data_IF_118837440373
#
_entry.id   IF_118837440373
#
_cell.length_a   1.000
_cell.length_b   1.000
_cell.length_c   1.000
_cell.angle_alpha   90.00
_cell.angle_beta   90.00
_cell.angle_gamma   90.00
#
_symmetry.space_group_name_H-M   'P 1'
#
loop_
_entity.id
_entity.type
_entity.pdbx_description
1 polymer ?
#
# COMPACT_ATOMS: atom_id res chain seq x y z
N UNK A 1 -4.13 -13.71 -14.23
CA UNK A 1 -2.56 -13.88 -14.00
C UNK A 1 -2.00 -12.25 -14.61
N UNK A 2 -0.57 -12.68 -14.23
CA UNK A 2 0.16 -11.13 -14.08
C UNK A 2 1.37 -11.11 -15.00
N UNK A 3 1.78 -10.02 -15.33
CA UNK A 3 3.16 -10.12 -15.59
C UNK A 3 3.55 -9.17 -14.64
N UNK A 4 5.11 -9.88 -14.51
CA UNK A 4 5.90 -8.79 -13.81
C UNK A 4 7.17 -8.44 -14.62
N UNK A 5 7.06 -6.77 -14.70
CA UNK A 5 8.39 -6.24 -14.99
C UNK A 5 9.11 -5.67 -14.55
N UNK A 6 10.24 -4.24 -15.27
CA UNK A 6 10.98 -3.99 -14.27
C UNK A 6 11.26 -2.76 -14.54
N UNK A 7 11.52 -1.39 -14.15
CA UNK A 7 11.11 0.10 -14.20
C UNK A 7 12.08 0.64 -13.81
N UNK A 8 13.43 1.25 -14.70
CA UNK A 8 14.68 1.96 -14.02
C UNK A 8 14.35 2.83 -14.04
N UNK A 9 14.66 4.02 -13.12
CA UNK A 9 14.50 5.50 -12.60
C UNK A 9 16.12 5.86 -13.10
N UNK A 10 15.32 7.52 -13.31
CA UNK A 10 16.38 8.75 -13.65
C UNK A 10 17.99 8.41 -12.94
N UNK A 11 17.61 7.56 -11.83
CA UNK A 11 18.98 7.37 -10.95
C UNK A 11 19.91 6.00 -11.19
N UNK A 12 18.96 5.30 -12.16
CA UNK A 12 19.78 3.92 -12.45
C UNK A 12 18.91 2.88 -11.24
N UNK A 13 18.21 3.18 -10.68
CA UNK A 13 17.56 2.25 -9.92
C UNK A 13 16.43 1.94 -9.98
N UNK A 14 16.38 -0.10 -9.80
CA UNK A 14 15.37 -0.69 -10.46
C UNK A 14 13.99 -0.83 -9.39
N UNK A 15 12.80 -0.86 -10.00
CA UNK A 15 11.86 -0.83 -9.63
C UNK A 15 10.97 -1.78 -10.15
N UNK A 16 10.72 -3.25 -9.65
CA UNK A 16 9.39 -4.25 -10.16
C UNK A 16 8.07 -3.76 -9.63
N UNK A 17 7.33 -4.44 -10.70
CA UNK A 17 5.86 -3.79 -10.98
C UNK A 17 5.10 -4.88 -11.68
N UNK A 18 3.99 -5.11 -11.09
CA UNK A 18 2.46 -5.93 -11.31
C UNK A 18 2.17 -5.58 -12.75
N UNK A 19 1.89 -6.19 -13.85
CA UNK A 19 0.83 -6.08 -14.43
C UNK A 19 -0.64 -6.64 -14.83
N UNK A 20 -1.29 -6.64 -13.94
CA UNK A 20 -3.15 -6.82 -14.53
C UNK A 20 -4.04 -7.00 -15.57
N UNK A 21 -4.54 -7.64 -16.19
CA UNK A 21 -5.28 -7.01 -17.38
C UNK A 21 -4.57 -6.82 -18.79
N UNK A 22 -5.62 -6.72 -20.00
CA UNK A 22 -5.02 -6.67 -20.73
C UNK A 22 -3.78 -5.23 -21.12
N UNK A 23 -2.67 -5.69 -21.30
CA UNK A 23 -1.73 -4.87 -21.51
C UNK A 23 -1.63 -3.75 -22.43
N UNK A 24 -2.79 -3.85 -23.47
CA UNK A 24 -3.03 -2.74 -24.37
C UNK A 24 -4.38 -1.50 -24.05
N UNK A 25 -4.34 -1.64 -22.94
CA UNK A 25 -5.40 -1.17 -22.34
C UNK A 25 -5.44 0.36 -21.90
N UNK A 26 -5.93 1.19 -22.77
CA UNK A 26 -5.42 3.01 -22.56
C UNK A 26 -5.61 3.41 -20.58
N UNK A 27 -6.57 2.74 -20.45
CA UNK A 27 -7.29 3.07 -18.75
C UNK A 27 -6.57 2.55 -17.87
N UNK A 28 -5.58 3.36 -17.04
CA UNK A 28 -4.84 2.73 -15.93
C UNK A 28 -5.22 2.95 -14.95
N UNK A 29 -5.10 1.99 -13.73
CA UNK A 29 -5.25 2.15 -12.38
C UNK A 29 -4.07 1.73 -11.89
N UNK A 30 -3.17 2.66 -11.68
CA UNK A 30 -2.06 1.86 -10.53
C UNK A 30 -2.15 2.30 -8.74
N UNK A 31 -1.72 0.81 -8.38
CA UNK A 31 -2.10 0.60 -7.09
C UNK A 31 -0.79 0.25 -6.09
N UNK A 32 -0.85 0.83 -5.17
CA UNK A 32 0.45 1.04 -4.28
C UNK A 32 -0.07 0.14 -3.05
N UNK A 33 1.10 -0.73 -2.83
CA UNK A 33 0.63 -1.48 -1.67
C UNK A 33 0.88 -1.23 0.11
N UNK A 34 0.93 -1.79 1.14
CA UNK A 34 0.91 -1.82 2.37
C UNK A 34 2.15 -1.63 2.29
N UNK A 35 2.47 -1.11 4.22
CA UNK A 35 4.03 -0.96 4.63
C UNK A 35 4.36 -2.36 4.97
N UNK A 36 5.53 -3.36 4.07
CA UNK A 36 5.71 -4.32 4.98
C UNK A 36 5.43 -5.42 3.95
N UNK A 37 4.15 -5.42 3.42
CA UNK A 37 4.10 -5.94 1.76
C UNK A 37 4.11 -5.65 0.49
N UNK A 38 3.99 -6.21 -0.40
CA UNK A 38 4.75 -6.15 -1.49
C UNK A 38 3.59 -6.44 -2.84
N UNK A 39 3.79 -6.03 -4.32
CA UNK A 39 2.48 -5.99 -5.04
C UNK A 39 1.88 -7.48 -5.35
N UNK A 40 2.91 -8.39 -5.25
CA UNK A 40 2.03 -9.51 -5.51
C UNK A 40 0.93 -10.66 -4.38
N UNK A 41 1.67 -9.94 -2.85
CA UNK A 41 0.92 -9.82 -1.75
C UNK A 41 -0.89 -9.99 -2.45
N UNK A 42 -1.52 -8.78 -3.08
CA UNK A 42 -2.49 -8.34 -3.72
C UNK A 42 -2.81 -8.95 -4.93
N UNK A 43 -2.45 -10.08 -5.59
CA UNK A 43 -2.55 -10.80 -6.88
C UNK A 43 -3.83 -11.52 -6.66
N UNK A 44 -4.48 -11.90 -5.81
CA UNK A 44 -5.57 -12.70 -5.94
C UNK A 44 -6.55 -11.27 -6.29
N UNK A 45 -6.32 -9.93 -5.21
CA UNK A 45 -7.64 -8.98 -5.36
C UNK A 45 -7.44 -8.33 -6.67
N UNK A 46 -5.84 -7.91 -7.36
CA UNK A 46 -6.05 -6.91 -8.60
C UNK A 46 -6.56 -8.06 -9.90
N UNK A 47 -6.15 -9.53 -9.35
CA UNK A 47 -6.82 -10.50 -10.92
C UNK A 47 -7.98 -10.62 -10.97
N UNK A 48 -8.93 -10.40 -9.46
CA UNK A 48 -10.47 -10.66 -9.53
C UNK A 48 -10.89 -9.21 -9.92
N UNK A 49 -10.35 -8.12 -9.37
CA UNK A 49 -10.40 -7.11 -9.71
C UNK A 49 -10.44 -6.91 -11.39
N UNK A 50 -9.66 -6.97 -12.21
CA UNK A 50 -9.22 -6.68 -13.53
C UNK A 50 -10.18 -7.75 -14.33
N UNK A 51 -10.45 -8.95 -13.72
CA UNK A 51 -11.66 -9.86 -14.57
C UNK A 51 -12.83 -8.88 -14.60
N UNK A 52 -13.77 -8.09 -13.45
CA UNK A 52 -14.26 -7.64 -13.27
C UNK A 52 -14.73 -6.06 -14.35
N UNK A 53 -13.64 -5.69 -14.42
CA UNK A 53 -13.56 -4.65 -14.94
C UNK A 53 -13.15 -4.83 -16.65
N UNK A 54 -12.87 -5.84 -16.96
CA UNK A 54 -13.03 -5.86 -18.27
C UNK A 54 -11.49 -5.68 -19.00
N UNK A 55 -11.31 -5.90 -20.67
CA UNK A 55 -10.06 -5.49 -21.18
C UNK A 55 -10.18 -4.09 -21.44
N UNK A 56 -10.72 -2.80 -21.02
CA UNK A 56 -10.71 -1.49 -21.24
C UNK A 56 -9.42 -1.14 -20.08
N UNK A 57 -9.70 -1.82 -19.26
CA UNK A 57 -8.49 -1.59 -18.30
C UNK A 57 -7.30 -2.24 -17.51
N UNK A 58 -5.92 -1.50 -17.29
CA UNK A 58 -4.84 -2.11 -17.26
C UNK A 58 -4.72 -1.95 -15.38
N UNK A 59 -4.45 -2.56 -14.64
CA UNK A 59 -3.74 -2.49 -13.37
C UNK A 59 -2.43 -2.87 -13.20
N UNK A 60 -1.64 -1.72 -12.37
CA UNK A 60 -0.15 -1.84 -12.33
C UNK A 60 0.10 -1.46 -11.13
N UNK A 61 0.59 -2.79 -10.76
CA UNK A 61 0.89 -2.43 -8.99
C UNK A 61 2.54 -2.08 -9.23
N UNK A 62 3.03 -1.32 -8.17
CA UNK A 62 4.65 -0.96 -7.83
C UNK A 62 5.04 -1.44 -6.67
N UNK A 63 6.10 -2.73 -6.67
CA UNK A 63 7.08 -2.87 -5.66
C UNK A 63 7.64 -1.54 -4.83
N UNK A 64 7.30 -1.04 -4.36
CA UNK A 64 8.14 0.43 -3.38
C UNK A 64 9.24 -0.01 -3.02
N UNK A 65 10.13 0.98 -2.91
CA UNK A 65 10.97 1.28 -2.61
C UNK A 65 11.39 0.65 -1.07
N UNK A 66 12.61 -0.60 -0.89
CA UNK A 66 12.52 -1.48 -0.13
C UNK A 66 11.23 -2.55 0.14
N UNK A 67 10.58 -2.65 -0.71
CA UNK A 67 9.77 -3.90 -1.18
C UNK A 67 9.78 -4.47 -1.99
N UNK A 68 9.25 -5.51 -1.70
CA UNK A 68 8.67 -6.62 -2.97
C UNK A 68 10.22 -6.95 -3.72
N UNK A 69 10.12 -7.20 -5.16
CA UNK A 69 11.88 -7.41 -5.69
C UNK A 69 11.98 -6.10 -6.68
N UNK A 70 12.05 -5.06 -5.54
CA UNK A 70 12.39 -3.68 -6.19
C UNK A 70 13.74 -3.30 -5.39
N UNK A 71 14.90 -3.25 -5.98
CA UNK A 71 16.51 -3.41 -6.06
C UNK A 71 16.55 -1.93 -5.59
N UNK A 72 16.20 -0.88 -5.52
CA UNK A 72 16.40 0.49 -5.39
C UNK A 72 16.82 1.43 -3.53
N UNK A 73 17.66 1.45 -3.38
CA UNK A 73 18.65 1.57 -2.32
C UNK A 73 17.40 2.07 -1.38
N UNK A 74 17.10 0.81 0.09
CA UNK A 74 16.38 1.56 1.08
C UNK A 74 17.22 1.90 2.21
N UNK A 75 17.58 2.73 2.24
CA UNK A 75 18.26 3.32 3.90
C UNK A 75 17.68 4.02 4.43
N UNK A 76 17.69 3.40 5.49
CA UNK A 76 16.40 3.65 6.82
C UNK A 76 17.11 5.32 7.32
N UNK A 77 18.21 5.60 7.06
CA UNK A 77 18.33 6.25 7.84
C UNK A 77 18.05 7.90 7.02
N UNK A 78 17.84 7.90 5.90
CA UNK A 78 17.68 8.52 4.79
C UNK A 78 15.68 9.07 4.85
N UNK A 79 15.62 8.16 5.25
CA UNK A 79 13.84 8.14 5.09
C UNK A 79 13.21 9.26 6.60
N UNK A 80 12.86 10.79 6.14
CA UNK A 80 12.48 11.11 6.74
C UNK A 80 11.05 11.74 6.81
N UNK A 81 10.21 11.30 5.42
CA UNK A 81 8.77 11.29 5.49
C UNK A 81 8.90 10.15 3.99
N UNK A 82 7.46 10.13 4.03
CA UNK A 82 6.78 8.83 2.91
C UNK A 82 6.69 10.25 1.89
N UNK A 83 6.98 11.16 1.42
CA UNK A 83 7.52 11.89 0.25
C UNK A 83 8.38 11.47 -0.68
N UNK A 84 9.64 11.06 -0.18
CA UNK A 84 10.01 10.27 -1.05
C UNK A 84 9.88 8.83 -1.93
N UNK A 85 9.09 8.37 -1.14
CA UNK A 85 8.15 7.56 -1.51
C UNK A 85 7.55 7.88 -2.58
N UNK A 86 6.66 9.19 -2.43
CA UNK A 86 5.31 9.33 -3.29
C UNK A 86 6.21 10.36 -4.66
N UNK A 87 7.87 10.42 -4.21
CA UNK A 87 8.70 10.98 -5.69
C UNK A 87 9.24 9.39 -6.62
N UNK A 88 9.08 8.59 -5.92
CA UNK A 88 9.09 7.50 -6.66
C UNK A 88 8.05 6.90 -7.57
N UNK A 89 6.70 6.95 -6.96
CA UNK A 89 5.65 6.57 -7.29
C UNK A 89 5.07 7.63 -8.37
N UNK A 90 5.60 8.70 -8.45
CA UNK A 90 5.08 10.06 -9.17
C UNK A 90 6.22 10.02 -10.61
N UNK A 91 7.75 9.73 -10.52
CA UNK A 91 8.54 9.51 -11.81
C UNK A 91 8.32 7.74 -12.48
N UNK A 92 7.97 6.78 -11.85
CA UNK A 92 7.11 5.76 -12.57
C UNK A 92 5.52 5.43 -13.08
N UNK A 93 4.99 6.28 -12.42
CA UNK A 93 3.38 6.95 -13.28
C UNK A 93 3.75 7.51 -14.43
N UNK A 94 4.64 8.57 -14.66
CA UNK A 94 4.99 9.49 -15.53
C UNK A 94 5.28 8.63 -17.12
N UNK A 95 6.02 7.75 -16.40
CA UNK A 95 6.57 6.73 -17.95
C UNK A 95 5.43 6.04 -18.47
N UNK A 96 4.16 6.15 -18.20
CA UNK A 96 2.78 5.67 -18.81
C UNK A 96 1.75 6.83 -19.16
N UNK A 97 1.57 6.67 -20.43
CA UNK A 97 0.64 7.65 -21.47
C UNK A 97 -1.00 6.75 -20.65
N UNK A 98 -2.21 7.25 -20.35
CA UNK A 98 -2.96 7.10 -20.28
C UNK A 98 -4.18 8.11 -20.94
N UNK A 99 -5.09 7.23 -20.99
CA UNK A 99 -6.79 8.23 -21.47
C UNK A 99 -7.68 8.57 -20.34
N UNK A 100 -7.22 7.64 -19.25
CA UNK A 100 -8.22 7.87 -18.37
C UNK A 100 -7.28 7.11 -17.11
N UNK A 101 -7.02 7.79 -15.78
CA UNK A 101 -6.07 7.55 -14.72
C UNK A 101 -6.35 7.46 -12.96
N UNK A 102 -6.44 6.54 -12.82
CA UNK A 102 -6.96 5.67 -11.09
C UNK A 102 -5.91 5.72 -10.61
N UNK A 103 -5.79 5.98 -9.60
CA UNK A 103 -5.13 5.68 -8.31
C UNK A 103 -6.06 4.92 -7.08
N UNK A 104 -5.40 3.95 -7.01
CA UNK A 104 -5.34 3.14 -5.15
C UNK A 104 -4.55 2.86 -4.59
N UNK A 105 -4.56 2.38 -3.63
CA UNK A 105 -3.51 2.15 -2.60
C UNK A 105 -4.39 1.25 -1.66
N UNK A 106 -3.78 0.53 -0.82
CA UNK A 106 -3.94 0.31 0.70
C UNK A 106 -3.48 0.86 2.12
N UNK A 107 -3.64 1.17 3.29
CA UNK A 107 -2.98 1.67 4.36
C UNK A 107 -1.64 2.83 3.46
N UNK A 108 -0.68 2.30 3.70
CA UNK A 108 0.45 3.40 3.20
C UNK A 108 0.38 4.07 2.26
N UNK A 109 0.04 2.72 1.28
CA UNK A 109 -0.15 3.39 0.15
C UNK A 109 -1.01 3.51 -0.65
N UNK A 110 -2.50 3.82 0.31
CA UNK A 110 -3.90 4.70 -0.02
C UNK A 110 -2.98 6.07 0.43
N UNK A 111 -2.30 6.37 0.99
CA UNK A 111 -1.82 7.83 1.59
C UNK A 111 -0.91 8.67 0.25
N UNK A 112 -0.01 6.92 -0.27
CA UNK A 112 0.99 7.92 -1.40
C UNK A 112 -0.21 7.83 -2.73
N UNK A 113 -1.00 7.52 -2.87
CA UNK A 113 -1.90 7.28 -3.93
C UNK A 113 -2.80 9.03 -3.87
N UNK A 114 -2.99 9.33 -2.59
CA UNK A 114 -3.88 10.29 -2.24
C UNK A 114 -2.89 11.47 -2.28
N UNK A 115 -1.80 11.82 -1.59
CA UNK A 115 -0.50 12.69 -2.00
C UNK A 115 -0.24 12.59 -3.48
N UNK A 116 -0.38 11.82 -4.47
CA UNK A 116 0.56 11.72 -5.74
C UNK A 116 -0.81 12.70 -6.71
N UNK A 117 -1.98 12.46 -6.16
CA UNK A 117 -3.02 12.71 -6.93
C UNK A 117 -3.14 14.15 -6.90
N UNK A 118 -2.83 14.81 -6.04
CA UNK A 118 -2.33 16.68 -6.21
C UNK A 118 -1.31 16.66 -7.11
N UNK A 119 -0.42 16.02 -7.44
CA UNK A 119 0.64 16.09 -8.21
C UNK A 119 0.20 15.86 -10.53
N UNK A 120 -1.23 15.04 -10.24
CA UNK A 120 -1.22 14.98 -11.95
C UNK A 120 -2.52 16.32 -11.87
N UNK A 121 -2.76 16.70 -12.66
CA UNK A 121 -4.07 17.57 -13.20
C UNK A 121 -5.40 16.62 -12.85
N UNK A 122 -5.28 15.64 -14.11
CA UNK A 122 -6.87 14.63 -14.50
C UNK A 122 -6.42 13.47 -13.86
N UNK A 123 -6.71 13.24 -12.82
CA UNK A 123 -7.13 12.17 -12.21
C UNK A 123 -9.18 11.66 -12.21
N UNK A 124 -9.12 10.69 -12.90
CA UNK A 124 -10.37 10.04 -12.93
C UNK A 124 -10.90 9.95 -11.56
N UNK A 125 -10.42 9.13 -10.59
CA UNK A 125 -10.73 8.69 -9.13
C UNK A 125 -9.61 8.22 -8.62
N UNK A 126 -9.86 8.18 -6.76
CA UNK A 126 -9.02 7.91 -6.08
C UNK A 126 -9.90 6.58 -5.70
N UNK A 127 -9.40 5.35 -5.02
CA UNK A 127 -9.58 4.09 -4.61
C UNK A 127 -8.39 3.88 -3.15
N UNK A 128 -8.93 5.07 -1.88
CA UNK A 128 -8.29 4.47 -0.61
C UNK A 128 -8.43 4.21 0.35
N UNK A 129 -8.02 2.35 -0.11
CA UNK A 129 -8.36 1.08 1.01
C UNK A 129 -8.12 1.15 2.23
N UNK A 130 -8.54 1.34 3.36
CA UNK A 130 -8.39 1.51 4.75
C UNK A 130 -7.19 2.57 5.15
N UNK A 131 -7.04 4.00 4.98
CA UNK A 131 -5.74 4.48 4.58
C UNK A 131 -5.40 5.06 5.94
N UNK A 132 -3.94 5.05 6.26
CA UNK A 132 -3.21 5.72 7.37
C UNK A 132 -3.33 6.51 8.13
N UNK A 133 -4.85 7.64 8.17
CA UNK A 133 -5.48 8.69 8.33
C UNK A 133 -5.87 9.14 9.71
N UNK A 134 -5.42 9.42 10.86
CA UNK A 134 -5.59 9.97 11.55
C UNK A 134 -6.07 11.22 11.61
N UNK A 135 -7.20 11.57 13.08
CA UNK A 135 -7.68 12.60 12.77
C UNK A 135 -7.16 13.69 12.60
N UNK A 136 -7.57 14.82 12.57
CA UNK A 136 -7.09 16.79 12.14
C UNK A 136 -6.47 16.66 13.02
N UNK A 137 -6.91 16.59 14.28
CA UNK A 137 -6.29 17.02 15.57
C UNK A 137 -4.89 16.23 16.12
N UNK A 138 -4.92 15.11 15.82
CA UNK A 138 -4.80 14.39 16.49
C UNK A 138 -2.92 13.79 15.27
N UNK A 139 -3.29 14.33 13.97
CA UNK A 139 -2.31 14.77 13.30
C UNK A 139 -1.54 16.44 13.59
N UNK A 140 -2.16 17.10 13.88
CA UNK A 140 -1.49 17.75 14.44
C UNK A 140 -0.66 18.26 15.45
N UNK A 141 -1.32 17.60 16.78
CA UNK A 141 -0.52 17.49 17.78
C UNK A 141 0.36 16.24 17.91
N UNK A 142 0.50 15.31 16.64
CA UNK A 142 1.63 14.26 16.16
C UNK A 142 2.86 15.27 15.74
N UNK A 143 2.82 16.22 14.95
CA UNK A 143 3.82 17.23 14.10
C UNK A 143 4.27 18.10 15.15
N UNK A 144 3.66 18.67 16.28
CA UNK A 144 4.01 18.89 17.48
C UNK A 144 5.45 18.21 18.39
N UNK A 145 4.37 17.12 19.00
CA UNK A 145 5.16 16.03 19.55
C UNK A 145 6.35 15.70 18.81
N UNK A 146 6.67 15.64 17.52
CA UNK A 146 7.99 15.27 16.42
C UNK A 146 8.33 16.56 16.86
N UNK A 147 8.14 17.92 16.21
CA UNK A 147 9.01 19.37 16.30
C UNK A 147 9.81 19.15 17.62
N UNK A 148 9.11 18.51 18.62
CA UNK A 148 9.80 18.77 20.16
C UNK A 148 10.93 17.54 20.47
N UNK A 149 10.52 16.44 19.58
CA UNK A 149 11.60 15.34 19.86
C UNK A 149 10.80 14.24 21.36
N UNK A 150 9.79 14.65 20.94
CA UNK A 150 8.59 14.33 22.74
C UNK A 150 8.19 12.55 21.91
N UNK A 151 8.30 12.12 20.64
CA UNK A 151 7.66 11.28 20.33
C UNK A 151 8.17 9.67 20.74
N UNK A 152 7.30 8.92 21.82
CA UNK A 152 7.61 7.74 22.10
C UNK A 152 7.78 6.74 21.01
N UNK A 153 8.43 5.72 20.97
CA UNK A 153 8.75 4.81 19.62
C UNK A 153 7.22 3.61 20.15
N UNK A 154 6.61 3.79 18.61
CA UNK A 154 5.36 3.20 18.83
C UNK A 154 5.51 1.54 18.48
N UNK A 155 3.89 0.76 19.38
CA UNK A 155 4.14 -0.66 19.44
C UNK A 155 4.56 -1.24 17.91
N UNK A 156 4.46 -0.69 17.09
CA UNK A 156 4.50 -1.23 15.33
C UNK A 156 5.67 -0.79 14.71
N UNK A 157 6.65 0.16 15.05
CA UNK A 157 7.62 0.51 15.17
C UNK A 157 8.73 -0.97 15.52
N UNK A 158 8.40 -0.77 16.93
CA UNK A 158 9.22 -2.18 17.76
C UNK A 158 9.67 -3.64 17.48
N UNK A 159 7.89 -4.24 16.75
CA UNK A 159 7.21 -5.40 16.16
C UNK A 159 7.97 -5.18 14.92
N UNK A 160 8.12 -4.23 13.94
CA UNK A 160 8.63 -4.35 13.14
C UNK A 160 10.32 -4.69 13.09
N UNK A 161 10.81 -3.67 13.82
CA UNK A 161 12.44 -4.12 14.27
C UNK A 161 12.85 -5.52 14.51
N UNK A 162 11.89 -6.04 15.41
CA UNK A 162 12.44 -7.50 15.79
C UNK A 162 11.46 -8.67 15.11
N UNK A 163 11.37 -8.07 14.11
CA UNK A 163 10.68 -9.24 13.05
C UNK A 163 11.93 -10.22 12.63
N UNK A 164 11.51 -11.39 12.80
CA UNK A 164 12.41 -12.61 11.62
C UNK A 164 12.31 -12.28 10.66
N UNK A 165 13.59 -12.20 9.48
CA UNK A 165 13.17 -12.09 8.70
C UNK A 165 14.25 -12.48 7.45
N UNK A 166 14.98 -13.38 7.97
CA UNK A 166 15.88 -14.48 7.98
C UNK A 166 15.56 -16.59 8.19
N UNK A 167 15.94 -16.97 7.20
CA UNK A 167 15.22 -18.30 7.13
C UNK A 167 15.56 -19.32 6.46
N UNK A 168 16.02 -20.26 6.74
CA UNK A 168 16.59 -21.78 5.85
C UNK A 168 15.95 -21.73 4.15
N UNK A 169 14.73 -21.59 4.30
CA UNK A 169 13.63 -21.45 2.86
C UNK A 169 12.22 -20.57 2.66
N UNK A 170 12.14 -20.27 1.69
CA UNK A 170 10.67 -19.94 1.48
C UNK A 170 9.39 -20.85 2.43
N UNK A 171 10.15 -22.01 2.28
CA UNK A 171 9.08 -23.26 2.95
C UNK A 171 8.70 -22.85 4.63
N UNK A 172 10.05 -22.68 5.04
CA UNK A 172 10.16 -22.20 6.24
C UNK A 172 9.53 -21.31 7.26
N UNK A 173 9.82 -19.65 6.38
CA UNK A 173 8.90 -18.67 6.55
C UNK A 173 7.39 -19.03 5.85
N UNK A 174 7.40 -19.55 5.20
CA UNK A 174 5.76 -20.08 5.29
C UNK A 174 4.88 -20.68 6.44
N UNK A 175 5.98 -21.64 6.97
CA UNK A 175 5.29 -22.09 7.96
C UNK A 175 5.58 -20.89 9.52
N UNK A 176 6.44 -20.20 9.48
CA UNK A 176 6.37 -19.64 10.75
C UNK A 176 5.51 -18.55 10.18
N UNK A 177 5.05 -17.72 9.52
CA UNK A 177 3.40 -16.92 9.29
C UNK A 177 2.30 -17.28 9.36
N UNK A 178 2.62 -18.70 9.16
CA UNK A 178 1.09 -19.12 8.80
C UNK A 178 0.28 -19.26 9.92
N UNK A 179 -1.00 -18.28 10.14
CA UNK A 179 -2.08 -18.25 11.83
C UNK A 179 -0.88 -17.59 12.55
N UNK A 180 -0.38 -16.68 12.03
CA UNK A 180 0.56 -15.93 12.88
C UNK A 180 0.12 -14.35 13.09
N UNK A 181 -0.13 -13.51 14.02
CA UNK A 181 -0.20 -11.97 13.75
C UNK A 181 -0.73 -11.22 12.80
N UNK A 182 -0.06 -10.71 11.79
CA UNK A 182 -0.92 -10.08 10.82
C UNK A 182 -1.03 -11.42 9.73
N UNK A 183 -0.61 -12.16 9.75
CA UNK A 183 -1.28 -13.44 8.64
C UNK A 183 -2.21 -14.78 9.00
N UNK A 184 -2.91 -14.16 10.29
CA UNK A 184 -3.55 -14.72 11.30
C UNK A 184 -4.72 -15.23 10.73
N UNK A 185 -5.83 -14.49 9.56
CA UNK A 185 -6.47 -14.15 9.11
C UNK A 185 -6.49 -14.14 7.03
N UNK A 186 -5.00 -14.67 7.21
CA UNK A 186 -4.72 -14.96 5.42
C UNK A 186 -5.03 -16.24 5.35
N UNK A 187 -5.43 -16.92 4.21
CA UNK A 187 -5.63 -17.95 3.46
C UNK A 187 -3.94 -18.50 3.37
N UNK A 188 -3.83 -19.63 2.30
CA UNK A 188 -2.19 -19.88 2.44
C UNK A 188 -2.07 -19.56 0.69
N UNK A 189 -2.98 -19.18 -0.16
CA UNK A 189 -2.78 -18.71 -1.24
C UNK A 189 -2.24 -17.22 -1.30
N UNK A 190 -2.69 -16.16 -0.40
CA UNK A 190 -2.21 -14.72 -0.13
C UNK A 190 -1.12 -14.83 0.46
N UNK A 191 -0.89 -16.01 1.59
CA UNK A 191 0.73 -15.72 2.17
C UNK A 191 1.71 -16.09 1.33
N UNK A 192 1.51 -17.76 0.22
CA UNK A 192 2.43 -17.82 -0.61
C UNK A 192 2.50 -16.55 -1.57
N UNK A 193 1.60 -15.70 -2.24
CA UNK A 193 1.66 -14.47 -3.30
C UNK A 193 2.58 -13.72 -2.33
N UNK A 194 2.07 -13.69 -0.82
CA UNK A 194 3.15 -12.41 -0.25
C UNK A 194 4.98 -13.31 -0.29
N UNK A 195 5.01 -14.07 0.01
CA UNK A 195 6.26 -14.60 0.14
C UNK A 195 7.00 -14.75 -1.48
N UNK A 196 5.84 -15.45 -2.15
CA UNK A 196 6.90 -15.21 -3.98
C UNK A 196 7.12 -13.57 -4.33
N UNK A 197 6.52 -12.99 -4.31
CA UNK A 197 6.89 -11.66 -4.11
C UNK A 197 7.68 -10.80 -3.43
N UNK A 198 7.99 -11.15 -2.14
CA UNK A 198 8.57 -10.52 -1.11
C UNK A 198 9.59 -11.28 -0.60
N UNK A 199 10.41 -11.97 -0.96
CA UNK A 199 11.54 -13.21 -0.49
C UNK A 199 12.56 -13.42 -1.42
N UNK A 200 13.97 -12.80 -1.19
CA UNK A 200 15.14 -13.18 -1.63
C UNK A 200 15.28 -14.64 -1.48
N UNK A 201 15.86 -15.23 -2.39
CA UNK A 201 17.09 -16.59 -1.84
C UNK A 201 18.06 -16.64 -2.50
N UNK A 202 19.00 -16.51 -1.59
CA UNK A 202 20.52 -16.62 -1.91
C UNK A 202 20.92 -17.61 -1.44
N UNK A 203 22.02 -18.45 -1.94
CA UNK A 203 22.22 -19.64 -1.59
C UNK A 203 21.59 -20.63 -0.91
N UNK A 204 21.44 -21.28 0.46
CA UNK A 204 20.81 -22.09 1.16
C UNK A 204 20.00 -21.05 1.98
N UNK A 205 19.68 -19.90 1.96
CA UNK A 205 18.85 -19.24 2.77
C UNK A 205 17.81 -18.08 1.84
N UNK A 206 16.71 -18.00 2.86
CA UNK A 206 15.62 -16.83 2.09
C UNK A 206 15.56 -15.85 2.73
N UNK A 207 15.27 -14.52 2.73
CA UNK A 207 15.08 -13.10 3.53
C UNK A 207 13.91 -12.58 2.93
N UNK A 208 13.16 -11.74 3.49
CA UNK A 208 12.34 -11.04 3.16
C UNK A 208 12.50 -9.82 2.88
N UNK A 209 12.75 -9.22 1.87
CA UNK A 209 13.31 -8.12 0.99
C UNK A 209 12.81 -6.50 1.81
N UNK A 210 11.58 -7.10 2.21
CA UNK A 210 11.65 -5.42 3.17
C UNK A 210 12.18 -6.10 4.59
N UNK A 211 13.38 -5.37 4.03
CA UNK A 211 13.94 -5.42 5.75
C UNK A 211 13.65 -5.06 7.01
N UNK A 212 13.95 -5.48 7.88
CA UNK A 212 13.22 -5.14 9.54
C UNK A 212 13.29 -3.42 9.69
N UNK A 213 14.21 -3.46 9.75
CA UNK A 213 15.18 -1.99 10.12
C UNK A 213 14.12 -0.70 8.53
N UNK A 214 13.80 -0.82 7.74
CA UNK A 214 13.42 -0.03 6.54
C UNK A 214 11.79 0.06 7.09
N UNK A 215 11.53 -1.62 7.18
CA UNK A 215 9.85 -1.39 7.56
C UNK A 215 10.02 -0.77 8.81
N UNK A 216 10.16 -0.39 9.83
CA UNK A 216 10.68 0.33 11.12
C UNK A 216 10.53 1.60 10.96
N UNK A 217 11.37 1.72 10.08
CA UNK A 217 11.61 3.57 9.51
C UNK A 217 10.23 3.99 9.08
N UNK A 218 9.75 2.91 7.93
CA UNK A 218 7.97 3.53 7.42
C UNK A 218 7.32 3.67 8.39
N UNK A 219 7.07 2.65 9.21
CA UNK A 219 6.00 3.27 10.69
C UNK A 219 6.33 4.80 11.11
N UNK A 220 7.97 4.24 11.42
CA UNK A 220 7.96 5.71 12.25
C UNK A 220 8.25 7.08 11.56
N UNK A 221 7.73 6.92 9.94
CA UNK A 221 8.30 8.17 9.46
C UNK A 221 6.57 8.97 8.95
N UNK A 222 5.28 7.99 9.55
CA UNK A 222 4.27 8.12 9.08
C UNK A 222 4.10 9.73 8.58
N UNK A 223 3.08 9.58 7.61
CA UNK A 223 2.81 11.02 7.23
C UNK A 223 2.02 11.86 8.31
N UNK A 224 2.19 12.51 8.81
CA UNK A 224 1.01 13.39 9.59
C UNK A 224 0.53 14.61 9.19
N UNK A 225 1.41 14.98 7.91
CA UNK A 225 0.10 16.27 7.03
C UNK A 225 -0.76 15.93 6.10
N UNK A 226 -1.05 14.45 6.30
CA UNK A 226 -1.58 14.09 4.84
C UNK A 226 -3.05 14.71 4.86
N UNK A 227 -3.70 15.97 5.91
CA UNK A 227 -4.81 16.47 5.93
C UNK A 227 -5.01 17.87 5.12
N UNK A 228 -3.76 18.24 4.72
CA UNK A 228 -3.43 19.40 3.30
C UNK A 228 -3.25 18.81 2.17
N UNK A 229 -3.08 17.12 1.70
CA UNK A 229 -3.81 17.05 0.65
C UNK A 229 -5.20 16.60 0.60
N UNK A 230 -5.84 15.89 1.33
CA UNK A 230 -7.37 15.58 1.47
C UNK A 230 -8.00 17.18 1.38
N UNK A 231 -7.36 18.32 1.37
CA UNK A 231 -8.13 19.19 1.41
C UNK A 231 -7.61 19.72 -0.65
N UNK A 232 -6.95 19.53 -1.10
CA UNK A 232 -6.20 19.45 -2.33
C UNK A 232 -7.06 19.16 -3.47
N UNK A 233 -7.46 17.67 -2.78
CA UNK A 233 -8.14 16.51 -3.90
C UNK A 233 -9.34 17.15 -4.44
N UNK A 234 -9.31 16.96 -5.49
CA UNK A 234 -10.42 17.53 -6.72
C UNK A 234 -11.43 16.34 -7.01
N UNK A 235 -10.88 15.13 -7.40
CA UNK A 235 -11.69 13.70 -8.43
C UNK A 235 -12.26 13.27 -7.26
N UNK A 236 -13.27 12.26 -7.57
CA UNK A 236 -14.08 11.61 -6.76
C UNK A 236 -13.04 10.59 -5.84
N UNK A 237 -13.40 10.43 -4.49
CA UNK A 237 -12.42 9.56 -4.19
C UNK A 237 -13.73 8.50 -3.35
N UNK A 238 -13.62 7.05 -3.28
CA UNK A 238 -13.89 5.97 -2.72
C UNK A 238 -13.37 5.65 -1.37
N UNK A 239 -13.75 5.17 0.03
CA UNK A 239 -12.91 5.05 1.19
C UNK A 239 -13.54 3.98 1.80
N UNK A 240 -13.37 2.44 0.86
CA UNK A 240 -13.58 1.54 2.08
C UNK A 240 -12.66 1.21 3.13
N UNK A 241 -13.42 0.95 4.69
CA UNK A 241 -12.55 0.94 5.42
C UNK A 241 -13.12 -0.25 6.44
N UNK A 242 -11.70 -0.70 7.35
CA UNK A 242 -12.46 -1.83 8.35
C UNK A 242 -12.92 -1.03 9.21
N UNK A 243 -13.99 -2.10 10.09
CA UNK A 243 -14.50 -1.88 11.48
C UNK A 243 -13.95 -2.06 12.41
N UNK A 244 -13.08 -3.29 12.26
CA UNK A 244 -12.05 -3.87 12.79
C UNK A 244 -10.99 -3.39 12.67
N UNK A 245 -9.58 -3.05 13.89
CA UNK A 245 -8.55 -2.46 13.81
C UNK A 245 -8.03 -1.78 13.02
N UNK A 246 -8.86 -0.96 11.75
CA UNK A 246 -9.14 0.50 11.24
C UNK A 246 -7.68 1.13 11.22
N UNK A 247 -7.26 1.53 10.47
CA UNK A 247 -5.73 2.61 10.57
C UNK A 247 -6.11 3.74 10.25
N UNK A 248 -7.27 4.15 10.20
CA UNK A 248 -8.22 5.15 9.52
C UNK A 248 -9.07 5.48 10.89
N UNK A 249 -8.84 6.72 12.00
CA UNK A 249 -9.09 7.07 12.76
C UNK A 249 -10.91 7.55 12.90
N UNK A 250 -11.45 7.18 13.75
CA UNK A 250 -12.94 8.31 13.93
C UNK A 250 -12.51 9.79 14.17
N UNK A 251 -12.17 10.54 14.16
CA UNK A 251 -12.03 11.62 13.84
C UNK A 251 -11.63 11.88 11.87
N UNK A 252 -10.96 11.31 11.45
CA UNK A 252 -10.52 11.10 9.86
C UNK A 252 -12.12 10.83 9.28
N UNK A 253 -12.55 9.51 9.76
CA UNK A 253 -14.21 9.13 8.84
C UNK A 253 -14.95 10.55 9.40
N UNK A 254 -15.49 11.09 10.71
CA UNK A 254 -16.43 12.37 10.62
C UNK A 254 -15.99 13.63 10.23
N UNK A 255 -14.49 13.33 9.81
CA UNK A 255 -14.33 15.02 8.71
C UNK A 255 -14.42 14.57 7.09
N UNK A 256 -14.20 13.33 6.63
CA UNK A 256 -14.31 13.08 5.72
C UNK A 256 -15.74 12.87 5.30
N UNK A 257 -16.24 12.40 6.07
CA UNK A 257 -17.77 12.42 5.40
C UNK A 257 -18.57 13.91 5.17
N UNK A 258 -18.08 15.19 5.87
CA UNK A 258 -18.79 16.47 5.27
C UNK A 258 -17.86 16.45 4.20
N UNK A 259 -17.10 15.70 3.38
CA UNK A 259 -16.35 16.50 2.23
C UNK A 259 -17.54 15.69 1.04
N UNK A 260 -17.83 16.84 0.22
CA UNK A 260 -18.81 15.87 -0.86
C UNK A 260 -18.57 14.87 -2.18
N UNK A 261 -17.34 15.18 -2.09
CA UNK A 261 -15.49 14.84 -3.23
C UNK A 261 -15.98 12.86 -2.36
N UNK A 262 -15.83 12.56 -1.25
CA UNK A 262 -15.25 11.28 -0.41
C UNK A 262 -16.50 10.64 -0.14
N UNK A 263 -16.60 9.52 -0.65
CA UNK A 263 -17.37 8.38 -0.93
C UNK A 263 -17.49 7.29 0.35
N UNK A 264 -17.17 7.33 1.91
CA UNK A 264 -16.88 6.20 2.44
C UNK A 264 -17.68 4.84 3.03
N UNK A 265 -17.27 4.01 2.94
CA UNK A 265 -17.92 2.38 2.77
C UNK A 265 -17.62 1.80 4.04
N UNK A 266 -17.75 1.36 4.87
CA UNK A 266 -17.82 0.57 5.95
C UNK A 266 -17.59 -1.21 5.53
N UNK A 267 -16.56 -1.55 6.57
CA UNK A 267 -16.59 -3.57 6.15
C UNK A 267 -16.27 -3.73 7.58
N UNK A 268 -17.50 -4.85 7.44
CA UNK A 268 -16.45 -6.00 8.65
C UNK A 268 -15.78 -6.66 8.58
N UNK A 269 -14.85 -6.18 8.94
CA UNK A 269 -13.11 -6.75 8.50
C UNK A 269 -12.33 -6.36 9.40
N UNK A 270 -11.05 -6.66 8.97
CA UNK A 270 -9.77 -6.64 9.43
C UNK A 270 -9.57 -5.12 9.01
N UNK A 271 -8.00 -4.68 8.99
CA UNK A 271 -7.43 -3.69 8.40
C UNK A 271 -7.19 -4.49 6.84
N UNK A 272 -6.80 -5.89 6.56
CA UNK A 272 -6.76 -6.43 5.67
C UNK A 272 -7.55 -6.94 4.58
N UNK A 273 -8.75 -5.64 4.44
CA UNK A 273 -10.04 -6.41 4.33
C UNK A 273 -9.54 -6.48 2.62
N UNK A 274 -8.77 -5.47 1.86
CA UNK A 274 -8.55 -5.69 0.52
C UNK A 274 -7.95 -7.52 -0.47
N UNK A 275 -7.49 -8.37 1.16
CA UNK A 275 -6.83 -9.57 0.90
C UNK A 275 -7.80 -10.79 0.93
N UNK A 276 -8.11 -10.42 1.88
CA UNK A 276 -9.78 -11.13 3.02
C UNK A 276 -11.30 -11.39 1.90
N UNK A 277 -12.01 -10.03 2.01
CA UNK A 277 -13.33 -9.98 2.00
C UNK A 277 -13.87 -9.10 0.53
N UNK A 278 -12.90 -8.46 -0.27
CA UNK A 278 -13.18 -7.51 -1.71
C UNK A 278 -13.90 -9.02 -2.52
N UNK A 279 -12.92 -10.00 -2.56
CA UNK A 279 -13.17 -11.30 -3.39
C UNK A 279 -14.77 -11.97 -3.46
N UNK A 280 -15.21 -11.33 -2.57
CA UNK A 280 -17.03 -12.17 -2.56
C UNK A 280 -17.49 -11.01 -2.94
N UNK A 281 -18.82 -11.71 -3.71
CA UNK A 281 -19.80 -10.76 -4.16
C UNK A 281 -20.79 -10.81 -2.52
N UNK A 282 -21.28 -9.17 -2.36
CA UNK A 282 -21.87 -9.04 -1.78
C UNK A 282 -23.08 -10.04 -2.00
N UNK A 283 -23.19 -10.93 -1.20
CA UNK A 283 -24.59 -11.07 -0.95
C UNK A 283 -25.74 -9.88 -0.88
N UNK A 284 -26.90 -9.64 -1.80
CA UNK A 284 -27.97 -8.68 -1.02
C UNK A 284 -28.37 -9.75 -0.04
N UNK A 285 -28.42 -8.41 1.09
CA UNK A 285 -29.48 -9.00 2.22
C UNK A 285 -30.77 -9.13 1.76
N UNK A 286 -31.71 -10.35 2.05
CA UNK A 286 -32.57 -10.58 2.27
C UNK A 286 -33.24 -9.50 2.60
#
# INVERSE_FOLDING_TARGET
>A
MFTREVYTNSKGENFSYLIHGNQAAENLIFFFHATGFNAETYNNFLSNLSKKLGDNYKIISLDQRGHGLSSANADPGKLSTWNSLVDDAKDFVQKFSSKELYFSGHSMGAIIALKLSTEFSEISRLFLIDPVLPGPKFSAYGRLKKLFRLNKTSHMVLAAKNRRFEFASKQEAFNHFKGRGAYKSWNDDILQDYLNGGMIVEQDKAYLSCHPHWEAEVFNTASLDTWKYVKKVKCKVFVPYALIASTMGDGARKNLQKKNNFKLKPYDASHFLSLIHISEPTRPSQ
#
